data_IF_781017098398
#
_entry.id   IF_781017098398
#
_cell.length_a   1.000
_cell.length_b   1.000
_cell.length_c   1.000
_cell.angle_alpha   90.00
_cell.angle_beta   90.00
_cell.angle_gamma   90.00
#
_symmetry.space_group_name_H-M   'P 1'
#
loop_
_entity.id
_entity.type
_entity.pdbx_description
1 polymer ?
#
# COMPACT_ATOMS: atom_id res chain seq x y z
N UNK A 1 -29.49 5.05 13.40
CA UNK A 1 -28.80 4.38 13.80
C UNK A 1 -27.77 5.31 14.00
N UNK A 2 -27.02 5.76 15.12
CA UNK A 2 -25.88 7.09 15.62
C UNK A 2 -24.56 6.78 15.22
N UNK A 3 -24.41 7.29 13.75
CA UNK A 3 -22.68 7.36 13.53
C UNK A 3 -22.04 8.08 14.76
N UNK A 4 -21.37 7.35 15.38
CA UNK A 4 -20.30 7.97 16.16
C UNK A 4 -19.16 8.74 15.25
N UNK A 5 -19.06 9.84 15.30
CA UNK A 5 -17.71 10.75 14.56
C UNK A 5 -16.62 10.40 15.41
N UNK A 6 -15.37 9.69 14.47
CA UNK A 6 -14.29 9.90 15.34
C UNK A 6 -13.94 11.16 15.80
N UNK A 7 -14.10 10.86 17.35
CA UNK A 7 -13.26 11.98 18.11
C UNK A 7 -11.72 12.23 17.35
N UNK A 8 -11.54 13.13 16.88
CA UNK A 8 -10.07 13.37 17.04
C UNK A 8 -9.33 13.55 18.74
N UNK A 9 -7.97 13.23 18.63
CA UNK A 9 -7.45 12.63 19.55
C UNK A 9 -5.91 13.84 19.56
N UNK A 10 -5.36 14.69 20.58
CA UNK A 10 -4.66 15.18 20.78
C UNK A 10 -3.45 14.13 20.87
N UNK A 11 -2.64 13.95 19.99
CA UNK A 11 -1.38 12.84 19.62
C UNK A 11 -0.71 13.05 20.95
N UNK A 12 -0.27 14.49 20.76
CA UNK A 12 0.54 14.72 22.23
C UNK A 12 0.11 14.00 23.89
N UNK A 13 -0.34 13.90 24.39
CA UNK A 13 -1.14 13.74 25.82
C UNK A 13 -0.80 12.15 25.97
N UNK A 14 -0.72 11.39 24.81
CA UNK A 14 -0.17 9.87 24.69
C UNK A 14 1.30 9.45 24.99
N UNK A 15 1.50 9.29 26.23
CA UNK A 15 3.15 8.77 26.96
C UNK A 15 3.58 8.17 25.49
N UNK A 16 4.82 8.32 24.92
CA UNK A 16 5.58 7.54 24.59
C UNK A 16 5.00 7.41 22.76
N UNK A 17 3.81 8.07 22.04
CA UNK A 17 3.33 7.98 20.99
C UNK A 17 4.71 8.34 19.93
N UNK A 18 5.42 8.80 19.96
CA UNK A 18 6.47 9.44 19.24
C UNK A 18 7.04 7.74 18.75
N UNK A 19 7.37 6.99 20.00
CA UNK A 19 7.99 5.77 19.15
C UNK A 19 7.18 4.54 18.79
N UNK A 20 5.50 4.86 18.12
CA UNK A 20 4.80 4.01 17.64
C UNK A 20 5.10 3.85 16.58
N UNK A 21 4.71 2.80 16.33
CA UNK A 21 5.03 1.71 14.49
C UNK A 21 4.43 2.65 13.45
N UNK A 22 4.64 3.55 12.80
CA UNK A 22 4.28 4.11 11.85
C UNK A 22 3.63 3.23 10.34
N UNK A 23 2.41 2.99 10.13
CA UNK A 23 1.95 2.80 8.92
C UNK A 23 1.16 3.77 7.97
N UNK A 24 1.46 3.45 6.59
CA UNK A 24 0.65 4.13 5.91
C UNK A 24 0.06 2.87 4.58
N UNK A 25 -1.09 3.57 4.28
CA UNK A 25 -1.76 2.51 3.59
C UNK A 25 -0.75 2.21 2.46
N UNK A 26 -0.30 2.34 1.84
CA UNK A 26 0.95 2.00 0.68
C UNK A 26 1.36 0.92 1.41
N UNK A 27 1.93 0.80 2.23
CA UNK A 27 2.86 -0.32 3.03
C UNK A 27 1.97 -1.73 2.81
N UNK A 28 0.94 -1.70 2.98
CA UNK A 28 0.27 -3.69 2.29
C UNK A 28 -0.59 -3.52 1.24
N UNK A 29 -0.39 -2.01 0.33
CA UNK A 29 -1.41 -2.25 -0.81
C UNK A 29 -0.65 -2.74 -2.03
N UNK A 30 -1.66 -3.83 -2.73
CA UNK A 30 -0.67 -4.78 -3.44
C UNK A 30 -0.52 -4.21 -4.96
N UNK A 31 -1.18 -3.47 -5.38
CA UNK A 31 -1.35 -2.67 -6.48
C UNK A 31 0.13 -1.90 -7.02
N UNK A 32 0.42 -1.27 -5.86
CA UNK A 32 1.69 -0.46 -5.96
C UNK A 32 3.37 -1.41 -5.93
N UNK A 33 4.10 -1.19 -6.43
CA UNK A 33 5.03 -1.99 -6.27
C UNK A 33 5.81 -1.22 -5.05
N UNK A 34 7.21 -2.31 -4.90
CA UNK A 34 7.83 -2.67 -3.38
C UNK A 34 8.78 -0.34 -3.39
N UNK A 35 8.67 -0.11 -4.86
CA UNK A 35 9.25 1.37 -5.18
C UNK A 35 8.74 2.49 -4.48
N UNK A 36 7.52 1.90 -4.79
CA UNK A 36 6.37 2.82 -4.60
C UNK A 36 5.66 2.56 -3.07
N UNK A 37 5.95 2.12 -2.54
CA UNK A 37 6.30 2.19 -0.97
C UNK A 37 5.70 0.04 -0.20
N UNK A 38 5.06 -0.42 -1.08
CA UNK A 38 4.80 -1.72 -0.91
C UNK A 38 6.00 -2.77 0.18
N UNK A 39 5.54 -3.06 1.43
CA UNK A 39 6.46 -3.72 2.48
C UNK A 39 5.79 -5.60 2.22
N UNK A 40 4.63 -5.69 1.88
CA UNK A 40 4.37 -6.96 1.98
C UNK A 40 4.30 -7.98 0.38
N UNK A 41 4.23 -8.82 0.26
CA UNK A 41 4.90 -9.32 -0.60
C UNK A 41 2.86 -9.72 -1.36
N UNK A 42 2.69 -9.67 -2.73
CA UNK A 42 1.64 -9.03 -3.90
C UNK A 42 0.09 -10.29 -2.67
N UNK A 43 0.37 -11.01 -2.72
CA UNK A 43 -0.13 -12.36 -2.44
C UNK A 43 -1.36 -11.58 -0.94
N UNK A 44 0.02 -11.31 0.17
CA UNK A 44 -0.83 -10.93 1.32
C UNK A 44 -1.15 -9.89 1.08
N UNK A 45 -0.68 -8.87 0.03
CA UNK A 45 -1.55 -7.46 -0.14
C UNK A 45 -2.67 -7.16 -0.10
N UNK A 46 -3.50 -6.56 0.16
CA UNK A 46 -4.52 -5.43 0.03
C UNK A 46 -5.00 -4.77 -0.84
N UNK A 47 -5.60 -4.68 -2.11
CA UNK A 47 -5.84 -3.93 -2.65
C UNK A 47 -6.97 -2.32 -2.25
N UNK A 48 -6.04 -1.30 -2.75
CA UNK A 48 -6.85 0.13 -2.33
C UNK A 48 -7.19 0.16 -0.84
N UNK A 49 -5.87 -0.25 -0.17
CA UNK A 49 -6.36 -0.22 1.63
C UNK A 49 -6.62 1.10 2.20
N UNK A 50 -7.58 1.18 2.65
CA UNK A 50 -7.67 3.02 3.30
C UNK A 50 -7.36 2.99 4.47
N UNK A 51 -7.07 4.03 5.24
CA UNK A 51 -6.67 4.12 6.59
C UNK A 51 -7.79 3.55 7.91
N UNK A 52 -9.01 4.12 7.86
CA UNK A 52 -9.98 3.15 8.58
C UNK A 52 -9.65 2.01 8.74
N UNK A 53 -10.05 1.45 7.66
CA UNK A 53 -9.88 -0.56 7.15
C UNK A 53 -8.69 -0.61 8.26
N UNK A 54 -7.57 -0.32 8.14
CA UNK A 54 -6.28 -0.58 8.50
C UNK A 54 -6.34 -0.43 10.92
N UNK A 55 -6.82 0.53 10.73
CA UNK A 55 -7.51 1.07 11.66
C UNK A 55 -8.33 -0.02 12.95
N UNK A 56 -9.28 -0.46 12.02
CA UNK A 56 -10.18 -1.25 12.42
C UNK A 56 -9.76 -2.67 12.88
N UNK A 57 -8.61 -3.44 11.70
CA UNK A 57 -8.17 -4.64 11.04
C UNK A 57 -7.08 -4.53 12.64
N UNK A 58 -6.59 -3.12 13.42
CA UNK A 58 -5.53 -2.99 14.16
C UNK A 58 -6.26 -3.40 15.66
N UNK A 59 -7.22 -2.65 15.74
CA UNK A 59 -8.40 -2.81 16.76
C UNK A 59 -8.71 -4.42 17.21
N UNK A 60 -9.17 -4.99 16.00
CA UNK A 60 -9.37 -6.64 16.14
C UNK A 60 -8.16 -7.24 16.79
N UNK A 61 -6.99 -6.97 16.48
CA UNK A 61 -5.72 -7.96 17.14
C UNK A 61 -5.32 -7.00 18.17
N UNK A 62 -6.00 -6.20 19.01
CA UNK A 62 -5.73 -5.76 19.86
C UNK A 62 -4.99 -4.65 20.59
N UNK A 63 -4.73 -4.26 19.69
CA UNK A 63 -2.82 -3.26 19.26
C UNK A 63 -3.76 -1.82 19.42
N UNK A 64 -3.30 -0.50 20.42
CA UNK A 64 -3.76 0.65 20.32
C UNK A 64 -3.35 1.10 19.23
N UNK A 65 -4.34 2.37 18.23
CA UNK A 65 -3.53 2.69 17.33
C UNK A 65 -4.32 4.33 17.14
N UNK A 66 -3.73 4.93 16.79
CA UNK A 66 -4.07 6.39 16.30
C UNK A 66 -4.14 7.01 14.78
N UNK A 67 -5.11 7.33 14.32
CA UNK A 67 -5.09 7.74 12.95
C UNK A 67 -4.36 9.75 13.11
N UNK A 68 -3.57 9.95 12.14
CA UNK A 68 -3.16 11.43 11.95
C UNK A 68 -3.53 11.74 10.73
N UNK A 69 -4.71 12.17 10.22
CA UNK A 69 -5.05 12.27 8.89
C UNK A 69 -4.54 13.20 8.06
N UNK A 70 -3.66 14.17 9.14
CA UNK A 70 -2.98 15.45 8.80
C UNK A 70 -1.80 15.15 8.17
N UNK A 71 -1.46 13.50 8.20
CA UNK A 71 -0.12 13.22 7.53
C UNK A 71 0.10 12.62 6.24
N UNK A 72 0.50 13.13 5.34
CA UNK A 72 0.34 12.36 3.84
C UNK A 72 1.92 11.81 4.39
N UNK A 73 2.12 10.44 2.91
CA UNK A 73 3.47 9.08 2.75
C UNK A 73 3.98 10.37 1.98
N UNK A 74 5.63 10.10 2.25
CA UNK A 74 7.08 11.09 1.43
C UNK A 74 6.49 10.55 -0.03
N UNK A 75 6.18 9.07 -0.81
CA UNK A 75 6.26 8.87 -1.87
C UNK A 75 5.10 9.04 -2.47
N UNK A 76 4.51 9.54 -1.80
CA UNK A 76 2.51 9.65 -2.55
C UNK A 76 1.81 10.42 -1.62
N UNK A 77 1.97 12.11 -1.79
CA UNK A 77 1.55 13.05 -1.25
C UNK A 77 0.40 13.55 -1.34
N UNK A 78 -0.51 13.02 -1.90
CA UNK A 78 -1.68 13.07 -2.06
C UNK A 78 -2.75 12.39 -1.41
N UNK A 79 -2.31 10.73 -0.57
CA UNK A 79 -2.78 9.77 -0.05
C UNK A 79 -2.72 10.50 1.46
N UNK A 80 -4.01 10.80 1.89
CA UNK A 80 -3.63 11.65 3.29
C UNK A 80 -4.00 10.94 4.56
N UNK A 81 -2.85 11.19 5.61
CA UNK A 81 -2.90 10.44 6.74
C UNK A 81 -1.88 9.17 7.06
N UNK A 82 -1.73 8.98 8.36
CA UNK A 82 -0.92 7.55 8.99
C UNK A 82 -1.50 7.29 9.99
N UNK A 83 -1.39 5.56 10.45
CA UNK A 83 -1.59 5.28 11.31
C UNK A 83 -0.42 5.00 12.41
N UNK A 84 -0.44 5.57 13.53
CA UNK A 84 0.32 4.98 14.67
C UNK A 84 -0.04 3.73 15.16
N UNK A 85 0.77 2.69 15.49
CA UNK A 85 0.08 1.83 16.13
C UNK A 85 1.14 1.18 17.48
N UNK A 86 0.87 1.50 18.77
CA UNK A 86 1.44 0.69 20.19
C UNK A 86 2.07 -0.97 20.27
N UNK A 87 3.03 -0.97 19.04
CA UNK A 87 3.47 -2.43 18.60
C UNK A 87 4.40 -3.16 19.85
N UNK A 88 4.89 -2.16 21.22
CA UNK A 88 5.91 -2.48 22.02
C UNK A 88 5.34 -2.12 23.11
N UNK A 89 5.27 -3.15 24.05
CA UNK A 89 4.94 -2.51 25.71
C UNK A 89 6.39 -1.80 26.21
N UNK A 90 5.40 -1.25 27.34
CA UNK A 90 6.10 0.52 27.40
C UNK A 90 7.50 0.21 28.20
N UNK A 91 8.45 0.76 27.59
CA UNK A 91 9.94 0.42 28.55
C UNK A 91 10.20 -1.02 27.64
N UNK A 92 9.91 -2.02 26.92
CA UNK A 92 10.36 -3.06 26.37
C UNK A 92 10.32 -3.11 24.86
N UNK A 93 11.63 -3.75 24.27
CA UNK A 93 11.57 -4.12 22.79
C UNK A 93 10.44 -5.49 22.63
N UNK A 94 9.99 -5.64 23.71
CA UNK A 94 9.00 -6.94 23.67
C UNK A 94 7.65 -6.29 22.62
N UNK A 95 7.35 -7.07 21.63
CA UNK A 95 5.75 -6.98 21.05
C UNK A 95 4.75 -6.94 22.11
N UNK A 96 3.97 -6.29 21.74
CA UNK A 96 2.43 -6.45 22.84
C UNK A 96 1.79 -7.70 22.95
N UNK A 97 2.16 -8.12 21.87
CA UNK A 97 0.96 -9.48 21.13
C UNK A 97 2.26 -10.67 20.74
N UNK A 98 2.82 -11.54 21.70
CA UNK A 98 3.61 -12.90 21.19
C UNK A 98 3.35 -13.51 19.96
N UNK A 99 2.08 -13.05 19.33
CA UNK A 99 1.40 -14.03 18.11
C UNK A 99 1.79 -13.35 17.25
N UNK A 100 2.66 -11.51 17.22
CA UNK A 100 2.98 -10.57 16.22
C UNK A 100 4.58 -10.58 16.78
N UNK A 101 5.43 -10.82 16.39
CA UNK A 101 6.97 -11.09 16.86
C UNK A 101 7.85 -9.51 16.00
N UNK A 102 7.31 -9.50 14.54
CA UNK A 102 7.93 -8.87 13.67
C UNK A 102 7.02 -7.59 12.76
N UNK A 103 7.46 -6.50 12.79
CA UNK A 103 6.54 -5.37 12.41
C UNK A 103 6.22 -5.86 10.74
N UNK A 104 7.10 -6.74 10.11
CA UNK A 104 6.50 -7.62 8.79
C UNK A 104 5.33 -8.63 8.96
N UNK A 105 5.12 -9.16 10.08
CA UNK A 105 4.13 -10.17 10.50
C UNK A 105 2.78 -9.20 10.88
N UNK A 106 3.34 -8.11 11.62
CA UNK A 106 2.14 -7.31 11.74
C UNK A 106 1.48 -6.82 10.58
N UNK A 107 2.16 -6.52 9.76
CA UNK A 107 1.71 -6.04 8.53
C UNK A 107 0.80 -6.79 7.66
N UNK A 108 0.74 -8.60 7.80
CA UNK A 108 0.44 -8.77 6.86
C UNK A 108 -0.96 -10.01 7.95
N UNK A 109 -0.46 -9.35 8.75
CA UNK A 109 -1.89 -10.13 9.83
C UNK A 109 -3.06 -8.77 10.29
N UNK A 110 -2.49 -7.48 9.60
CA UNK A 110 -3.62 -6.50 9.23
C UNK A 110 -3.85 -7.04 8.36
N UNK A 111 -3.24 -7.00 7.33
CA UNK A 111 -3.57 -7.12 5.45
C UNK A 111 -4.46 -8.66 5.63
N UNK A 112 -4.40 -9.50 5.98
CA UNK A 112 -5.36 -10.93 6.33
C UNK A 112 -6.60 -10.21 6.96
N UNK A 113 -6.85 -9.53 7.98
CA UNK A 113 -7.34 -8.93 8.79
C UNK A 113 -8.80 -8.12 7.75
N UNK A 114 -8.01 -7.33 7.21
CA UNK A 114 -8.70 -6.12 6.49
C UNK A 114 -9.72 -7.38 5.26
N UNK A 115 -8.94 -8.28 4.69
CA UNK A 115 -9.48 -9.74 3.91
C UNK A 115 -10.75 -9.93 4.43
N UNK A 116 -10.72 -10.50 5.95
CA UNK A 116 -11.81 -10.72 6.54
C UNK A 116 -12.92 -10.24 6.68
N UNK A 117 -12.33 -9.02 6.86
CA UNK A 117 -13.96 -7.70 7.02
C UNK A 117 -14.61 -7.30 5.99
N UNK A 118 -13.86 -7.43 4.81
CA UNK A 118 -13.89 -6.30 3.74
C UNK A 118 -13.60 -7.70 2.48
N UNK A 119 -14.54 -8.49 2.41
CA UNK A 119 -14.22 -9.48 1.61
C UNK A 119 -14.43 -9.01 0.14
N UNK A 120 -15.69 -8.18 -0.02
CA UNK A 120 -16.06 -8.09 -1.50
C UNK A 120 -15.82 -6.33 -1.71
N UNK A 121 -14.59 -6.26 -1.92
CA UNK A 121 -13.36 -4.99 -1.98
C UNK A 121 -14.06 -4.41 -3.43
N UNK A 122 -14.28 -3.45 -3.54
CA UNK A 122 -14.43 -3.27 -5.05
C UNK A 122 -13.31 -3.09 -5.86
N UNK A 123 -13.25 -3.83 -7.15
CA UNK A 123 -12.50 -3.48 -8.17
C UNK A 123 -12.10 -2.22 -8.04
N UNK A 124 -10.99 -1.28 -8.71
CA UNK A 124 -10.84 -0.31 -9.20
C UNK A 124 -11.24 -0.45 -10.53
N UNK A 125 -12.35 0.55 -10.35
CA UNK A 125 -13.07 1.41 -11.92
C UNK A 125 -12.45 1.21 -12.77
N UNK A 126 -13.02 -0.43 -14.07
CA UNK A 126 -11.96 -0.25 -15.19
C UNK A 126 -13.06 0.34 -16.45
N UNK A 127 -12.99 1.41 -16.69
CA UNK A 127 -14.28 2.20 -17.69
C UNK A 127 -14.11 1.77 -18.84
N UNK A 128 -13.24 0.59 -19.33
CA UNK A 128 -12.93 -0.45 -20.72
C UNK A 128 -14.27 -1.41 -20.44
N UNK A 129 -14.43 -1.67 -19.42
CA UNK A 129 -15.47 -2.38 -19.06
C UNK A 129 -16.95 -2.07 -19.22
N UNK A 130 -17.24 -1.01 -19.68
CA UNK A 130 -18.30 -0.06 -19.97
C UNK A 130 -18.43 -0.11 -21.39
N UNK A 131 -17.24 -0.13 -22.29
CA UNK A 131 -17.11 -0.03 -23.33
C UNK A 131 -17.73 -1.27 -23.93
N UNK A 132 -18.70 -1.28 -24.61
CA UNK A 132 -19.59 -2.18 -25.22
C UNK A 132 -18.55 -2.66 -26.35
N UNK A 133 -18.25 -4.65 -26.39
CA UNK A 133 -17.35 -4.76 -26.62
C UNK A 133 -17.47 -4.59 -28.83
N UNK A 134 -16.18 -3.81 -29.34
CA UNK A 134 -16.48 -3.63 -30.17
C UNK A 134 -16.70 -5.16 -31.36
N UNK A 135 -17.89 -5.02 -32.07
CA UNK A 135 -17.87 -6.37 -33.03
C UNK A 135 -16.89 -6.65 -33.23
N UNK A 136 -15.49 -6.95 -33.96
CA UNK A 136 -14.81 -7.15 -34.87
C UNK A 136 -15.83 -7.19 -36.55
N UNK A 137 -15.97 -6.49 -37.31
CA UNK A 137 -16.66 -6.70 -38.50
C UNK A 137 -15.34 -7.57 -39.20
N UNK A 138 -15.52 -9.09 -38.94
CA UNK A 138 -14.68 -9.99 -40.08
C UNK A 138 -15.01 -9.85 -41.44
N UNK A 139 -14.49 -9.30 -42.03
CA UNK A 139 -14.54 -9.18 -43.55
C UNK A 139 -13.60 -10.22 -44.12
N UNK A 140 -14.04 -11.35 -44.54
CA UNK A 140 -14.02 -12.13 -45.09
C UNK A 140 -13.41 -12.87 -46.40
N UNK A 141 -12.06 -12.11 -46.80
CA UNK A 141 -11.15 -12.63 -47.93
C UNK A 141 -10.48 -13.49 -47.77
N UNK A 142 -10.26 -14.13 -49.29
CA UNK A 142 -9.33 -15.74 -49.44
C UNK A 142 -8.57 -15.01 -50.01
N UNK A 143 -7.18 -15.37 -49.92
CA UNK A 143 -6.15 -16.52 -50.62
C UNK A 143 -4.58 -16.85 -49.89
N UNK A 144 -3.89 -17.73 -50.97
CA UNK A 144 -3.04 -18.71 -50.08
C UNK A 144 -1.76 -19.16 -50.29
N UNK A 145 -0.86 -19.02 -48.77
CA UNK A 145 0.07 -20.12 -49.14
C UNK A 145 1.35 -19.69 -49.99
N UNK A 146 2.09 -20.66 -49.32
CA UNK A 146 3.45 -20.01 -48.64
C UNK A 146 4.82 -20.42 -49.53
N UNK A 147 6.20 -19.83 -48.76
CA UNK A 147 7.44 -19.93 -48.59
C UNK A 147 8.56 -20.12 -47.59
N UNK A 148 9.51 -20.71 -47.03
CA UNK A 148 9.83 -20.18 -45.65
C UNK A 148 11.69 -19.82 -46.08
N UNK A 149 12.09 -19.40 -45.81
CA UNK A 149 13.88 -19.14 -45.94
C UNK A 149 14.54 -18.76 -44.81
N UNK A 150 15.37 -19.39 -44.01
CA UNK A 150 16.43 -19.46 -43.31
C UNK A 150 17.75 -18.11 -43.31
N UNK A 151 18.13 -17.45 -42.05
CA UNK A 151 19.43 -17.64 -42.37
C UNK A 151 19.99 -17.18 -41.20
N UNK A 152 20.55 -17.69 -40.12
CA UNK A 152 21.75 -17.11 -38.58
C UNK A 152 22.66 -15.81 -38.78
N UNK A 153 22.89 -15.23 -38.00
CA UNK A 153 24.33 -14.80 -37.61
C UNK A 153 24.18 -14.04 -36.17
N UNK A 154 25.06 -14.09 -35.25
CA UNK A 154 25.58 -13.62 -34.02
C UNK A 154 26.25 -12.10 -34.38
N UNK A 155 26.39 -10.94 -33.51
CA UNK A 155 27.62 -11.67 -32.43
C UNK A 155 27.52 -10.02 -31.74
N UNK A 156 28.34 -10.36 -29.81
CA UNK A 156 28.82 -8.87 -29.32
C UNK A 156 28.38 -7.88 -28.98
N UNK A 157 28.62 -6.93 -28.24
CA UNK A 157 28.84 -7.02 -26.37
C UNK A 157 28.58 -5.81 -25.94
N UNK A 158 28.63 -5.48 -24.55
CA UNK A 158 28.54 -4.35 -23.80
C UNK A 158 29.46 -3.35 -23.25
N UNK A 159 29.31 -1.87 -22.76
CA UNK A 159 30.23 -1.42 -21.78
C UNK A 159 29.98 0.25 -21.55
N UNK A 160 29.95 0.62 -19.98
CA UNK A 160 30.02 1.94 -19.47
C UNK A 160 28.89 2.74 -19.43
N UNK A 161 28.60 3.75 -18.37
CA UNK A 161 28.97 4.85 -17.32
C UNK A 161 27.66 6.11 -17.15
N UNK A 162 27.16 6.48 -16.29
CA UNK A 162 27.85 6.23 -14.79
C UNK A 162 27.56 7.35 -14.34
N UNK A 163 27.14 7.11 -12.56
CA UNK A 163 27.30 8.46 -11.71
C UNK A 163 26.30 9.22 -11.40
N UNK A 164 26.49 10.01 -9.82
CA UNK A 164 25.86 10.61 -9.20
C UNK A 164 24.37 11.44 -8.91
N UNK A 165 23.75 11.52 -8.39
CA UNK A 165 24.28 12.15 -6.50
C UNK A 165 23.76 13.65 -5.85
N UNK A 166 22.70 13.89 -6.06
CA UNK A 166 22.34 15.06 -5.35
C UNK A 166 20.89 15.10 -3.85
N UNK A 167 20.06 15.96 -2.92
CA UNK A 167 21.03 16.14 -1.95
C UNK A 167 19.76 17.60 -1.07
N UNK A 168 19.35 17.02 -0.28
CA UNK A 168 18.13 18.23 0.57
C UNK A 168 16.84 18.41 0.47
N UNK A 169 16.31 18.75 1.46
CA UNK A 169 14.77 19.55 1.29
C UNK A 169 13.84 18.96 2.57
N UNK A 170 14.36 19.84 3.71
CA UNK A 170 13.52 19.34 4.79
C UNK A 170 12.70 20.81 5.44
N UNK A 171 11.01 20.00 5.58
CA UNK A 171 10.42 21.93 5.69
C UNK A 171 9.27 21.16 6.33
N UNK A 172 9.18 21.55 7.69
CA UNK A 172 8.11 21.70 8.86
C UNK A 172 6.80 21.09 8.48
N UNK A 173 6.00 20.32 8.91
CA UNK A 173 4.46 20.40 9.10
C UNK A 173 3.52 20.67 9.92
N UNK A 174 2.56 21.44 9.28
CA UNK A 174 2.03 22.32 11.02
C UNK A 174 0.36 21.73 10.18
N UNK A 175 -0.11 21.14 10.85
CA UNK A 175 -2.03 20.97 10.52
C UNK A 175 -2.25 20.40 11.85
N UNK A 176 -3.92 21.35 12.20
CA UNK A 176 -4.47 21.30 13.00
C UNK A 176 -5.22 20.01 13.56
N UNK A 177 -6.07 19.48 14.29
CA UNK A 177 -7.78 19.11 13.64
C UNK A 177 -8.35 18.05 14.51
N UNK A 178 -9.23 18.41 15.96
CA UNK A 178 -9.98 17.81 16.35
C UNK A 178 -9.94 16.88 18.15
#
# INVERSE_FOLDING_TARGET
MTSAQPKAVDVSTIPGFKKWYIVYPNHINSELTKEKGRKVSKEHGVKNPTLPEIAEATAQLGLPCIIETSKGYPKEFFLRGRLRINFFCDGTTMPRNPHIPNKTVLLVKIAERIKLINPNRPEPFNPISMLAPIQAVSQKEKKPAPQPTTTTTTTTTPSSSSSSSSKGGKKKKNVNVI
#
